data_IF_951886816132
#
_entry.id   IF_951886816132
#
_cell.length_a   1.000
_cell.length_b   1.000
_cell.length_c   1.000
_cell.angle_alpha   90.00
_cell.angle_beta   90.00
_cell.angle_gamma   90.00
#
_symmetry.space_group_name_H-M   'P 1'
#
loop_
_entity.id
_entity.type
_entity.pdbx_description
1 polymer ?
#
# COMPACT_ATOMS: atom_id res chain seq x y z
N UNK A 1 14.73 20.96 -7.31
CA UNK A 1 13.91 21.23 -6.70
C UNK A 1 13.75 20.09 -5.97
N UNK A 2 13.73 19.95 -5.07
CA UNK A 2 13.32 18.13 -4.34
C UNK A 2 11.64 17.93 -4.64
N UNK A 3 11.27 17.07 -5.42
CA UNK A 3 10.05 16.32 -5.49
C UNK A 3 9.52 15.86 -3.80
N UNK A 4 8.60 15.99 -3.33
CA UNK A 4 8.15 15.44 -2.34
C UNK A 4 7.39 13.67 -2.81
N UNK A 5 7.97 13.10 -2.32
CA UNK A 5 7.04 11.99 -2.22
C UNK A 5 5.54 12.09 -1.54
N UNK A 6 4.70 11.05 -1.83
CA UNK A 6 3.41 10.80 -1.20
C UNK A 6 3.50 11.04 0.31
N UNK A 7 3.23 11.46 1.17
CA UNK A 7 2.82 10.88 2.60
C UNK A 7 2.61 9.78 3.25
N UNK A 8 1.79 9.21 2.53
CA UNK A 8 1.06 7.49 2.57
C UNK A 8 0.28 6.69 1.11
N UNK A 9 0.16 5.94 1.01
CA UNK A 9 0.37 5.14 0.50
C UNK A 9 -1.52 3.96 0.52
N UNK A 10 -2.40 4.94 1.56
CA UNK A 10 -3.50 4.59 1.65
C UNK A 10 -4.14 4.79 0.53
N UNK A 11 -5.21 4.13 0.26
CA UNK A 11 -6.32 3.98 -1.15
C UNK A 11 -6.63 2.91 -1.16
N UNK A 12 -7.35 3.21 -2.36
CA UNK A 12 -7.89 2.06 -3.32
C UNK A 12 -7.36 1.49 -4.83
N UNK A 13 -6.74 0.19 -4.43
CA UNK A 13 -5.55 -0.09 -5.92
C UNK A 13 -6.89 -1.58 -6.26
N UNK A 14 -6.42 -1.66 -7.49
CA UNK A 14 -6.60 -2.75 -8.41
C UNK A 14 -6.00 -3.81 -8.08
N UNK A 15 -5.83 -5.35 -8.05
CA UNK A 15 -5.34 -6.42 -8.19
C UNK A 15 -4.83 -7.15 -9.14
N UNK A 16 -3.65 -7.23 -9.65
CA UNK A 16 -3.29 -8.20 -10.50
C UNK A 16 -2.34 -9.42 -10.22
N UNK A 17 -3.39 -10.65 -9.69
CA UNK A 17 -2.96 -11.55 -9.16
C UNK A 17 -1.78 -12.48 -9.68
N UNK A 18 -1.87 -12.56 -10.98
CA UNK A 18 -0.65 -13.32 -11.87
C UNK A 18 0.78 -12.18 -11.74
N UNK A 19 0.68 -11.23 -11.24
CA UNK A 19 1.58 -10.41 -11.36
C UNK A 19 2.48 -9.91 -9.87
N UNK A 20 1.39 -10.25 -9.16
CA UNK A 20 1.50 -10.08 -7.52
C UNK A 20 1.77 -8.59 -7.43
N UNK A 21 1.30 -7.64 -8.38
CA UNK A 21 0.79 -5.89 -8.08
C UNK A 21 -0.36 -5.53 -7.81
N UNK A 22 -0.57 -4.06 -7.46
CA UNK A 22 -1.71 -3.80 -7.36
C UNK A 22 -1.39 -2.13 -7.83
N UNK A 23 -2.31 -2.13 -8.32
CA UNK A 23 -2.09 -0.37 -9.20
C UNK A 23 -3.28 0.45 -8.89
N UNK A 24 -2.52 1.62 -8.56
CA UNK A 24 -4.15 3.08 -7.63
C UNK A 24 -4.99 3.04 -8.70
N UNK A 25 -6.45 2.68 -7.79
CA UNK A 25 -7.47 3.49 -9.04
C UNK A 25 -7.85 4.26 -8.16
N UNK A 26 -7.68 4.61 -6.64
CA UNK A 26 -8.14 5.78 -6.07
C UNK A 26 -7.16 6.30 -4.95
N UNK A 27 -6.44 7.24 -5.09
CA UNK A 27 -5.47 7.71 -3.67
C UNK A 27 -6.21 8.98 -3.40
N UNK A 28 -6.05 9.33 -1.94
CA UNK A 28 -6.57 10.49 -1.31
C UNK A 28 -5.58 11.72 -1.99
N UNK A 29 -6.27 12.09 -1.96
CA UNK A 29 -6.02 14.13 -3.07
C UNK A 29 -4.39 14.34 -2.14
N UNK A 30 -3.31 13.75 -2.92
CA UNK A 30 -1.88 14.85 -2.55
C UNK A 30 -1.28 16.14 -3.47
N UNK A 31 -0.90 16.59 -2.56
CA UNK A 31 -0.14 18.01 -3.50
C UNK A 31 -0.40 17.61 -4.61
N UNK A 32 -0.02 18.97 -5.60
CA UNK A 32 0.16 18.43 -7.23
C UNK A 32 1.83 18.45 -6.65
N UNK A 33 2.64 18.96 -6.42
CA UNK A 33 4.08 18.55 -5.98
C UNK A 33 4.62 16.93 -5.64
N UNK A 34 3.29 16.23 -5.37
CA UNK A 34 3.29 14.88 -4.88
C UNK A 34 3.98 13.84 -5.96
N UNK A 35 4.50 12.95 -6.13
CA UNK A 35 4.93 12.07 -7.17
C UNK A 35 3.91 10.83 -7.12
N UNK A 36 3.05 10.39 -7.81
CA UNK A 36 1.64 9.30 -7.92
C UNK A 36 2.91 8.27 -8.05
N UNK A 37 2.15 7.21 -7.38
CA UNK A 37 2.11 5.99 -7.62
C UNK A 37 1.99 5.30 -9.28
N UNK A 38 2.54 4.62 -9.32
CA UNK A 38 2.15 3.87 -10.18
C UNK A 38 1.96 2.32 -10.24
N UNK A 39 2.43 1.11 -9.42
CA UNK A 39 2.53 0.51 -8.95
C UNK A 39 3.64 0.02 -8.18
N UNK A 40 2.78 -1.06 -7.33
CA UNK A 40 3.14 -1.77 -6.19
C UNK A 40 3.24 -3.43 -6.30
N UNK A 41 4.60 -3.80 -6.19
CA UNK A 41 4.00 -5.58 -6.71
C UNK A 41 5.46 -6.01 -5.18
N UNK A 42 4.53 -6.96 -4.90
CA UNK A 42 4.69 -7.88 -3.67
C UNK A 42 5.70 -9.34 -3.97
N UNK A 43 6.61 -9.46 -3.50
CA UNK A 43 7.88 -10.44 -3.50
C UNK A 43 8.72 -10.92 -2.30
N UNK A 44 8.35 -12.32 -2.04
CA UNK A 44 9.27 -13.09 -0.65
C UNK A 44 9.24 -11.88 0.64
N UNK A 45 8.01 -11.13 0.95
CA UNK A 45 8.46 -10.67 2.51
C UNK A 45 8.78 -9.02 1.87
N UNK A 46 8.89 -8.66 1.17
CA UNK A 46 9.18 -7.34 0.00
C UNK A 46 7.98 -6.79 -0.31
N UNK A 47 8.06 -5.38 -0.64
CA UNK A 47 7.16 -4.75 -1.53
C UNK A 47 8.40 -3.22 -1.75
N UNK A 48 7.82 -3.72 -3.15
CA UNK A 48 7.76 -2.43 -4.10
C UNK A 48 7.22 -1.37 -4.92
N UNK A 49 7.28 -0.17 -4.24
CA UNK A 49 6.56 0.81 -5.09
C UNK A 49 7.55 1.62 -6.34
N UNK A 50 6.91 1.89 -7.38
CA UNK A 50 6.79 2.47 -8.37
C UNK A 50 6.04 3.71 -7.88
N UNK A 51 7.25 4.82 -8.70
CA UNK A 51 6.80 6.27 -9.08
C UNK A 51 6.30 7.05 -10.30
N UNK A 52 5.58 8.06 -10.25
CA UNK A 52 5.63 7.96 -12.08
C UNK A 52 6.80 8.91 -13.14
N UNK A 53 7.62 9.34 -12.11
CA UNK A 53 9.30 9.51 -12.17
C UNK A 53 10.07 8.48 -12.35
N UNK A 54 9.30 7.19 -12.75
CA UNK A 54 10.30 5.76 -12.79
C UNK A 54 11.41 5.06 -11.44
N UNK A 55 11.15 6.56 -10.22
CA UNK A 55 11.51 5.89 -9.01
C UNK A 55 11.41 4.59 -8.07
N UNK A 56 11.77 4.59 -7.58
CA UNK A 56 11.97 2.89 -6.83
C UNK A 56 11.70 2.93 -5.56
N UNK A 57 11.03 2.61 -4.61
CA UNK A 57 11.32 2.42 -3.44
C UNK A 57 10.85 1.01 -2.87
N UNK A 58 11.60 0.69 -1.91
CA UNK A 58 11.57 -1.43 -1.32
C UNK A 58 11.45 -0.87 -0.23
N UNK A 59 10.44 -1.82 0.59
CA UNK A 59 9.69 -2.00 1.36
C UNK A 59 9.82 -3.14 2.16
N UNK A 60 9.93 -3.80 3.77
CA UNK A 60 9.60 -4.79 4.34
C UNK A 60 8.13 -5.31 3.92
N UNK A 61 7.42 -5.96 3.88
CA UNK A 61 5.92 -6.25 4.06
C UNK A 61 6.38 -7.88 4.41
N UNK A 62 4.79 -7.63 5.41
CA UNK A 62 4.72 -8.99 6.35
C UNK A 62 3.41 -9.46 6.14
N UNK A 63 3.28 -10.76 6.24
CA UNK A 63 1.66 -11.48 5.87
C UNK A 63 1.76 -11.73 7.09
N UNK A 64 0.15 -11.25 7.68
CA UNK A 64 -0.63 -11.97 8.77
C UNK A 64 -1.30 -13.05 8.84
N UNK A 65 -0.47 -14.34 8.87
CA UNK A 65 -1.92 -15.25 8.64
C UNK A 65 -2.91 -15.34 9.71
N UNK A 66 -2.97 -14.82 10.61
CA UNK A 66 -3.60 -14.87 11.46
C UNK A 66 -4.82 -13.74 11.01
N UNK A 67 -4.97 -12.01 10.90
CA UNK A 67 -6.15 -11.46 10.12
C UNK A 67 -5.89 -11.39 8.84
N UNK A 68 -5.15 -12.42 7.78
CA UNK A 68 -4.86 -12.73 6.85
C UNK A 68 -4.71 -11.60 5.61
N UNK A 69 -3.46 -10.23 6.51
CA UNK A 69 -3.54 -9.25 5.80
C UNK A 69 -1.61 -9.60 5.37
N UNK A 70 -1.18 -8.03 4.32
CA UNK A 70 -0.37 -7.92 4.12
C UNK A 70 0.09 -6.60 4.82
N UNK A 71 0.77 -6.47 5.30
CA UNK A 71 1.70 -5.61 6.17
C UNK A 71 2.70 -4.82 6.18
N UNK A 72 2.98 -3.43 5.51
CA UNK A 72 4.38 -2.72 5.34
C UNK A 72 4.21 -1.29 6.33
N UNK A 73 5.36 -1.02 6.66
CA UNK A 73 5.72 0.06 6.71
C UNK A 73 6.49 0.98 6.04
N UNK A 74 5.72 2.23 5.76
CA UNK A 74 5.84 3.51 4.75
C UNK A 74 5.85 4.69 5.41
N UNK A 75 7.01 5.39 5.65
CA UNK A 75 7.48 6.51 5.98
C UNK A 75 7.45 6.86 7.71
N UNK A 76 6.89 5.73 8.56
CA UNK A 76 7.00 5.71 9.99
C UNK A 76 5.45 5.28 9.61
N UNK A 77 4.64 5.17 9.16
CA UNK A 77 3.37 5.21 9.02
C UNK A 77 3.18 3.50 8.91
N UNK A 78 2.41 2.54 10.01
CA UNK A 78 1.93 1.37 9.11
C UNK A 78 0.68 1.19 8.19
N UNK A 79 0.78 0.50 6.76
CA UNK A 79 -0.51 0.24 6.04
C UNK A 79 -0.54 -1.25 6.15
N UNK A 80 -1.75 -1.47 5.52
CA UNK A 80 -2.67 -3.13 5.61
C UNK A 80 -3.55 -2.92 4.87
N UNK A 81 -3.35 -4.27 3.92
CA UNK A 81 -4.58 -4.44 2.91
C UNK A 81 -4.78 -6.13 3.07
N UNK A 82 -6.05 -6.36 2.53
CA UNK A 82 -6.40 -7.67 2.94
C UNK A 82 -7.09 -7.96 1.47
N UNK A 83 -6.32 -9.24 0.47
CA UNK A 83 -6.77 -9.66 -0.53
C UNK A 83 -8.38 -10.83 -0.51
N UNK A 84 -9.41 -10.32 -0.45
CA UNK A 84 -10.70 -11.17 -0.25
C UNK A 84 -10.75 -12.24 -1.56
N UNK A 85 -10.86 -13.43 -0.97
CA UNK A 85 -11.34 -14.60 -1.97
C UNK A 85 -13.18 -14.52 -1.81
N UNK A 86 -13.62 -14.76 -2.97
CA UNK A 86 -15.16 -15.32 -3.02
C UNK A 86 -15.68 -16.37 -3.41
N UNK A 87 -17.05 -16.60 -3.61
CA UNK A 87 -17.31 -17.78 -4.64
C UNK A 87 -16.79 -17.26 -5.70
N UNK A 88 -17.31 -16.38 -6.30
CA UNK A 88 -17.11 -15.70 -7.67
C UNK A 88 -15.35 -15.35 -7.76
N UNK A 89 -14.47 -15.39 -7.38
CA UNK A 89 -13.14 -14.81 -7.80
C UNK A 89 -12.31 -14.16 -6.45
N UNK A 90 -11.52 -13.66 -6.86
CA UNK A 90 -10.47 -12.88 -6.20
C UNK A 90 -11.22 -11.57 -6.76
N UNK A 91 -11.04 -10.54 -5.65
CA UNK A 91 -11.31 -9.22 -5.56
C UNK A 91 -10.67 -8.66 -6.43
N UNK A 92 -10.96 -7.71 -7.23
CA UNK A 92 -10.16 -7.12 -8.45
C UNK A 92 -9.98 -5.82 -7.54
N UNK A 93 -10.34 -5.18 -6.45
CA UNK A 93 -10.13 -4.28 -5.81
C UNK A 93 -9.73 -4.66 -3.97
N UNK A 94 -8.89 -3.48 -3.64
CA UNK A 94 -8.99 -3.75 -2.38
C UNK A 94 -8.17 -2.29 -1.92
N UNK A 95 -8.29 -2.10 -0.74
CA UNK A 95 -8.08 -0.68 0.03
C UNK A 95 -6.99 -1.01 0.97
N UNK A 96 -6.16 -0.01 0.83
CA UNK A 96 -4.66 0.04 1.87
C UNK A 96 -4.89 1.19 2.44
N UNK A 97 -4.95 0.68 3.75
CA UNK A 97 -5.36 1.41 4.87
C UNK A 97 -4.55 1.33 5.93
N UNK A 98 -4.83 2.79 6.52
CA UNK A 98 -3.48 2.70 7.51
C UNK A 98 -3.83 2.14 8.66
N UNK A 99 -2.60 1.31 9.70
CA UNK A 99 -3.58 1.15 10.63
C UNK A 99 -3.05 1.97 11.87
N UNK A 100 -3.95 2.22 12.18
CA UNK A 100 -3.77 3.09 13.78
C UNK A 100 -3.64 1.84 14.89
N UNK A 101 -2.60 2.08 15.98
CA UNK A 101 -1.99 1.59 16.79
C UNK A 101 -2.41 2.36 18.02
N UNK A 102 -3.99 2.51 18.39
CA UNK A 102 -4.28 3.61 19.46
C UNK A 102 -3.61 3.43 20.68
N UNK A 103 -2.94 1.88 21.39
CA UNK A 103 -2.31 1.89 22.37
C UNK A 103 -1.12 2.97 22.56
N UNK A 104 -0.40 3.32 21.17
CA UNK A 104 0.46 4.16 21.63
C UNK A 104 0.47 5.79 21.40
N UNK A 105 -1.39 5.94 21.27
CA UNK A 105 -1.74 7.42 21.01
C UNK A 105 -1.98 7.18 22.25
N UNK A 106 -0.76 8.02 23.38
CA UNK A 106 -1.25 8.43 24.28
C UNK A 106 -1.76 10.04 24.16
N UNK A 107 -2.98 9.52 24.46
CA UNK A 107 -4.22 10.42 24.85
C UNK A 107 -3.99 11.05 26.33
N UNK A 108 -3.67 12.25 25.98
CA UNK A 108 -3.27 12.91 27.12
C UNK A 108 -4.96 13.24 27.45
#
# INVERSE_FOLDING_TARGET
>A
MTRTFPKTIAGVYEVYVDELSLRPINLPNYRDSDLEIVEIWFDDGKCKIMFEDFTQEVLDAVYDKKSNEYILNYRGIQHAFEIKANFGGISKAVEMNVLIDFNKLNLL
#
